data_IF_139403378683
#
_entry.id   IF_139403378683
#
_cell.length_a   1.000
_cell.length_b   1.000
_cell.length_c   1.000
_cell.angle_alpha   90.00
_cell.angle_beta   90.00
_cell.angle_gamma   90.00
#
_symmetry.space_group_name_H-M   'P 1'
#
loop_
_entity.id
_entity.type
_entity.pdbx_description
1 polymer ?
#
# COMPACT_ATOMS: atom_id res chain seq x y z
N UNK A 1 -39.10 36.93 -1.70
CA UNK A 1 -37.41 37.62 -2.56
C UNK A 1 -36.79 36.98 -1.52
N UNK A 2 -36.28 35.74 -1.65
CA UNK A 2 -35.47 34.76 -0.76
C UNK A 2 -35.62 33.68 -0.89
N UNK A 3 -34.68 33.43 -2.41
CA UNK A 3 -34.67 32.25 -3.23
C UNK A 3 -32.80 32.45 -4.19
N UNK A 4 -32.08 33.23 -3.18
CA UNK A 4 -30.50 33.68 -3.46
C UNK A 4 -29.85 32.73 -2.67
N UNK A 5 -30.33 32.62 -1.17
CA UNK A 5 -29.20 31.87 -0.63
C UNK A 5 -29.18 30.83 -0.26
N UNK A 6 -29.67 29.58 -1.08
CA UNK A 6 -29.49 28.49 -0.85
C UNK A 6 -28.58 27.74 -1.80
N UNK A 7 -27.01 27.07 -1.39
CA UNK A 7 -26.38 26.12 -1.85
C UNK A 7 -24.88 27.00 -2.13
N UNK A 8 -24.49 27.52 -1.91
CA UNK A 8 -23.11 28.27 -1.65
C UNK A 8 -21.88 28.02 -0.26
N UNK A 9 -22.94 28.34 0.85
CA UNK A 9 -22.05 27.77 2.01
C UNK A 9 -21.35 26.26 2.13
N UNK A 10 -22.25 25.62 1.69
CA UNK A 10 -21.50 23.82 1.92
C UNK A 10 -20.28 24.00 1.18
N UNK A 11 -20.53 24.42 -0.07
CA UNK A 11 -19.19 24.09 -0.82
C UNK A 11 -18.32 24.49 -0.43
N UNK A 12 -17.89 26.12 0.00
CA UNK A 12 -16.67 26.86 0.51
C UNK A 12 -16.23 26.13 1.96
N UNK A 13 -16.84 25.44 2.81
CA UNK A 13 -17.35 24.68 4.31
C UNK A 13 -16.64 23.78 3.24
N UNK A 14 -16.83 22.65 2.47
CA UNK A 14 -16.53 21.59 2.43
C UNK A 14 -14.90 21.79 1.64
N UNK A 15 -14.87 22.81 0.61
CA UNK A 15 -13.23 23.34 0.24
C UNK A 15 -12.06 23.97 1.52
N UNK A 16 -13.24 24.37 2.04
CA UNK A 16 -11.73 24.98 3.44
C UNK A 16 -11.69 23.52 4.36
N UNK A 17 -12.45 22.95 4.74
CA UNK A 17 -12.64 21.32 5.61
C UNK A 17 -11.22 21.16 4.44
N UNK A 18 -11.19 20.36 2.96
CA UNK A 18 -10.41 19.72 2.14
C UNK A 18 -9.00 20.72 1.81
N UNK A 19 -9.46 21.45 2.12
CA UNK A 19 -7.91 22.83 1.99
C UNK A 19 -7.38 22.82 3.17
N UNK A 20 -7.83 22.53 4.42
CA UNK A 20 -7.49 22.34 5.95
C UNK A 20 -6.87 21.30 6.35
N UNK A 21 -7.18 20.55 5.74
CA UNK A 21 -7.63 18.39 6.16
C UNK A 21 -6.70 17.38 5.65
N UNK A 22 -6.12 18.06 4.58
CA UNK A 22 -4.76 17.08 4.67
C UNK A 22 -3.43 17.39 5.13
N UNK A 23 -3.48 17.21 6.64
CA UNK A 23 -2.33 16.83 7.13
C UNK A 23 -1.20 16.50 6.56
N UNK A 24 -0.18 16.38 6.82
CA UNK A 24 1.32 16.01 6.48
C UNK A 24 0.71 14.53 7.17
N UNK A 25 0.42 14.39 8.40
CA UNK A 25 0.14 13.13 9.32
C UNK A 25 -0.44 12.23 8.25
N UNK A 26 -1.80 12.64 7.68
CA UNK A 26 -2.77 12.21 6.70
C UNK A 26 -1.96 11.36 5.65
N UNK A 27 -1.05 12.19 5.09
CA UNK A 27 -0.14 11.66 4.03
C UNK A 27 0.50 10.24 4.50
N UNK A 28 1.64 11.08 5.38
CA UNK A 28 2.00 9.44 5.70
C UNK A 28 1.72 8.59 6.53
N UNK A 29 0.29 8.57 6.63
CA UNK A 29 -0.57 7.65 7.26
C UNK A 29 -0.96 6.62 5.73
N UNK A 30 -1.20 7.65 5.09
CA UNK A 30 -1.53 6.60 3.59
C UNK A 30 -0.56 6.15 3.30
N UNK A 31 0.64 6.63 3.18
CA UNK A 31 1.91 6.18 2.22
C UNK A 31 2.58 4.84 3.21
N UNK A 32 2.17 4.84 4.77
CA UNK A 32 2.63 4.09 5.36
C UNK A 32 1.92 3.06 5.65
N UNK A 33 0.76 3.60 5.75
CA UNK A 33 -0.61 2.51 5.52
C UNK A 33 -0.06 1.41 4.29
N UNK A 34 0.09 1.48 3.42
CA UNK A 34 0.02 0.87 2.50
C UNK A 34 1.49 0.12 2.42
N UNK A 35 2.44 0.75 2.64
CA UNK A 35 3.59 -0.23 2.77
C UNK A 35 3.54 -1.58 3.80
N UNK A 36 2.53 -1.31 5.36
CA UNK A 36 2.02 -1.91 6.63
C UNK A 36 1.64 -2.76 5.66
N UNK A 37 0.56 -2.54 4.84
CA UNK A 37 -0.75 -3.77 4.18
C UNK A 37 -0.37 -4.78 3.52
N UNK A 38 1.12 -4.41 2.30
CA UNK A 38 1.94 -5.34 2.38
C UNK A 38 3.06 -6.71 2.51
N UNK A 39 3.56 -5.95 4.11
CA UNK A 39 4.08 -6.85 4.79
C UNK A 39 4.17 -7.89 4.94
N UNK A 40 2.73 -8.64 5.45
CA UNK A 40 2.31 -10.31 5.14
C UNK A 40 2.81 -10.66 3.91
N UNK A 41 2.82 -10.63 3.03
CA UNK A 41 3.37 -11.11 1.61
C UNK A 41 4.83 -11.13 1.36
N UNK A 42 5.24 -10.66 2.27
CA UNK A 42 6.84 -10.64 2.58
C UNK A 42 7.15 -12.54 3.36
N UNK A 43 6.40 -12.93 3.67
CA UNK A 43 5.95 -14.32 4.38
C UNK A 43 6.10 -15.46 3.44
N UNK A 44 5.42 -15.27 2.59
CA UNK A 44 4.76 -16.07 1.33
C UNK A 44 5.79 -17.08 1.14
N UNK A 45 6.91 -17.12 1.62
CA UNK A 45 8.10 -18.14 1.62
C UNK A 45 7.82 -19.54 2.52
N UNK A 46 6.34 -18.81 3.46
CA UNK A 46 6.57 -19.77 4.89
C UNK A 46 5.63 -20.90 4.12
N UNK A 47 4.78 -20.91 3.47
CA UNK A 47 3.96 -21.38 2.33
C UNK A 47 3.93 -22.20 1.69
N UNK A 48 4.52 -20.74 0.48
CA UNK A 48 5.14 -21.62 -0.55
C UNK A 48 6.91 -21.88 -0.71
N UNK A 49 7.25 -22.87 -0.52
CA UNK A 49 8.68 -22.84 -0.69
C UNK A 49 9.32 -22.14 -2.25
N UNK A 50 8.63 -21.88 -3.41
CA UNK A 50 8.99 -21.36 -4.34
C UNK A 50 9.82 -19.67 -4.13
N UNK A 51 8.74 -19.11 -3.08
CA UNK A 51 8.84 -17.87 -2.73
C UNK A 51 9.80 -18.00 -1.83
N UNK A 52 10.58 -18.55 -1.60
CA UNK A 52 11.96 -18.39 -0.49
C UNK A 52 12.77 -17.53 -0.66
N UNK A 53 13.14 -17.24 -2.00
CA UNK A 53 14.16 -16.32 -2.68
C UNK A 53 13.50 -14.67 -2.89
N UNK A 54 14.19 -13.92 -2.73
CA UNK A 54 13.75 -13.10 -2.77
C UNK A 54 13.20 -12.17 -4.00
N UNK A 55 14.60 -12.78 -4.86
CA UNK A 55 14.34 -12.14 -6.56
C UNK A 55 12.60 -13.11 -7.00
N UNK A 56 12.44 -14.07 -6.52
CA UNK A 56 10.69 -14.72 -6.57
C UNK A 56 9.73 -14.40 -6.06
N UNK A 57 10.23 -14.20 -5.27
CA UNK A 57 9.09 -12.94 -4.27
C UNK A 57 8.77 -12.33 -5.08
N UNK A 58 9.83 -11.59 -5.34
CA UNK A 58 9.52 -10.28 -5.64
C UNK A 58 8.69 -10.07 -7.35
N UNK A 59 9.08 -10.81 -7.83
CA UNK A 59 8.79 -11.11 -9.85
C UNK A 59 7.62 -11.26 -9.43
N UNK A 60 7.08 -12.43 -8.86
CA UNK A 60 5.61 -13.10 -8.79
C UNK A 60 4.98 -11.84 -7.83
N UNK A 61 5.42 -11.20 -7.15
CA UNK A 61 4.23 -10.03 -6.36
C UNK A 61 4.14 -8.39 -7.38
N UNK A 62 5.31 -8.04 -7.94
CA UNK A 62 5.10 -7.36 -9.12
C UNK A 62 4.56 -7.28 -10.10
N UNK A 63 4.52 -8.97 -10.83
CA UNK A 63 3.77 -9.18 -11.41
C UNK A 63 1.59 -9.23 -11.41
N UNK A 64 2.10 -9.84 -9.87
CA UNK A 64 0.33 -9.66 -9.41
C UNK A 64 -0.09 -8.06 -9.26
N UNK A 65 0.87 -7.26 -8.88
CA UNK A 65 0.38 -5.69 -8.21
C UNK A 65 0.22 -4.59 -9.37
N UNK A 66 1.34 -5.38 -10.77
CA UNK A 66 0.75 -4.64 -12.06
C UNK A 66 -0.29 -5.56 -12.41
N UNK A 67 -0.63 -6.36 -12.50
CA UNK A 67 -2.42 -7.15 -13.04
C UNK A 67 -3.56 -6.30 -12.23
N UNK A 68 -3.27 -6.43 -10.82
CA UNK A 68 -4.67 -5.84 -10.25
C UNK A 68 -4.43 -3.96 -10.43
N UNK A 69 -3.09 -3.07 -10.49
CA UNK A 69 -3.11 -1.51 -11.06
C UNK A 69 -3.85 -1.70 -12.42
N UNK A 70 -3.67 -2.30 -13.21
CA UNK A 70 -3.91 -2.58 -14.71
C UNK A 70 -5.93 -2.53 -14.65
N UNK A 71 -6.12 -3.58 -13.80
CA UNK A 71 -7.66 -3.93 -14.12
C UNK A 71 -8.40 -2.88 -12.81
N UNK A 72 -7.75 -2.29 -12.31
CA UNK A 72 -8.90 -1.36 -11.85
C UNK A 72 -8.23 0.08 -12.57
N UNK A 73 -7.35 0.41 -13.55
CA UNK A 73 -7.81 1.34 -14.45
C UNK A 73 -8.47 1.22 -15.71
N UNK A 74 -8.43 0.08 -16.24
CA UNK A 74 -9.30 -0.26 -17.08
C UNK A 74 -10.60 -0.74 -16.78
N UNK A 75 -10.87 -1.14 -15.51
CA UNK A 75 -12.45 -0.99 -14.84
C UNK A 75 -12.78 0.25 -14.47
N UNK A 76 -11.86 1.59 -14.54
CA UNK A 76 -12.12 2.78 -14.14
C UNK A 76 -12.32 2.62 -12.78
N UNK A 77 -12.39 1.81 -12.22
CA UNK A 77 -12.29 1.91 -10.38
C UNK A 77 -11.47 2.64 -9.91
N UNK A 78 -10.15 3.21 -10.42
CA UNK A 78 -9.23 3.61 -9.98
C UNK A 78 -7.82 4.28 -10.84
N UNK A 79 -6.79 5.41 -10.55
CA UNK A 79 -5.96 5.65 -11.26
C UNK A 79 -4.66 4.51 -11.92
N UNK A 80 -3.88 4.19 -12.52
CA UNK A 80 -2.94 3.41 -12.27
C UNK A 80 -2.03 3.73 -11.73
N UNK A 81 -2.00 3.69 -10.32
CA UNK A 81 -0.97 4.89 -9.47
C UNK A 81 0.70 3.95 -9.60
N UNK A 82 1.69 4.50 -9.95
CA UNK A 82 3.06 3.66 -10.04
C UNK A 82 3.85 3.40 -8.89
N UNK A 83 3.36 4.95 -7.83
CA UNK A 83 3.36 5.48 -6.67
C UNK A 83 3.22 4.04 -5.58
N UNK A 84 2.10 3.49 -5.87
CA UNK A 84 1.53 2.12 -5.10
C UNK A 84 2.51 0.94 -5.37
N UNK A 85 2.64 0.79 -6.66
CA UNK A 85 3.60 -0.54 -6.50
C UNK A 85 5.08 0.01 -6.11
N UNK A 86 5.43 1.09 -6.02
CA UNK A 86 6.99 0.84 -5.36
C UNK A 86 6.47 0.76 -3.95
N UNK A 87 5.32 1.62 -3.48
CA UNK A 87 5.43 1.62 -2.03
C UNK A 87 4.56 -0.17 -1.60
N UNK A 88 3.83 -0.86 -2.23
CA UNK A 88 3.94 -2.22 -2.39
C UNK A 88 4.78 -2.78 -1.86
N UNK A 89 5.61 -2.70 -3.39
CA UNK A 89 6.98 -3.50 -2.92
C UNK A 89 7.96 -3.44 -2.25
N UNK A 90 7.75 -2.03 -1.30
CA UNK A 90 8.91 -1.68 -0.31
C UNK A 90 8.31 -2.52 0.98
N UNK A 91 6.81 -2.74 1.00
CA UNK A 91 6.62 -3.54 2.18
C UNK A 91 6.88 -4.91 1.54
N UNK A 92 6.31 -5.51 1.05
CA UNK A 92 6.96 -7.35 1.00
C UNK A 92 8.22 -7.41 0.92
N UNK A 93 8.95 -6.24 0.26
CA UNK A 93 10.75 -6.01 1.15
C UNK A 93 11.01 -6.29 2.05
N UNK A 94 10.34 -5.63 2.87
CA UNK A 94 10.22 -5.39 4.51
C UNK A 94 9.81 -6.65 5.14
N UNK A 95 8.76 -6.84 5.11
CA UNK A 95 8.11 -8.61 5.27
C UNK A 95 9.39 -9.54 5.15
N UNK A 96 10.09 -9.82 3.93
CA UNK A 96 10.83 -10.66 3.42
C UNK A 96 11.95 -10.47 4.61
N UNK A 97 12.71 -9.01 5.23
CA UNK A 97 13.69 -9.12 5.63
C UNK A 97 13.75 -9.35 6.90
N UNK A 98 11.86 -8.80 7.70
CA UNK A 98 11.70 -10.00 9.08
C UNK A 98 11.53 -11.07 8.78
N UNK A 99 11.09 -11.79 7.91
CA UNK A 99 11.36 -13.37 7.87
C UNK A 99 12.19 -13.66 7.62
N UNK A 100 13.42 -13.26 7.22
CA UNK A 100 14.87 -14.07 7.25
C UNK A 100 15.20 -13.93 8.94
N UNK A 101 14.80 -12.12 9.08
CA UNK A 101 15.44 -12.26 10.56
C UNK A 101 14.72 -13.08 11.53
N UNK A 102 13.85 -13.37 11.99
CA UNK A 102 13.50 -14.30 12.42
C UNK A 102 13.72 -15.94 11.82
N UNK A 103 13.80 -16.55 10.62
CA UNK A 103 14.80 -17.32 10.80
C UNK A 103 16.19 -17.58 11.26
N UNK A 104 16.64 -16.53 11.32
CA UNK A 104 17.89 -16.42 11.56
C UNK A 104 18.53 -16.59 13.27
N UNK A 105 17.56 -15.83 13.88
CA UNK A 105 16.88 -16.11 15.21
C UNK A 105 16.54 -17.44 15.88
N UNK A 106 16.01 -17.82 15.24
CA UNK A 106 15.13 -19.24 15.10
C UNK A 106 16.82 -20.53 15.46
N UNK A 107 17.23 -20.08 14.09
CA UNK A 107 18.33 -21.01 14.15
C UNK A 107 19.32 -20.96 15.04
N UNK A 108 19.75 -19.89 15.66
CA UNK A 108 20.55 -19.53 16.78
C UNK A 108 20.05 -20.11 18.30
N UNK A 109 19.01 -19.95 18.33
CA UNK A 109 18.26 -20.20 19.68
C UNK A 109 18.34 -21.93 19.62
N UNK A 110 18.22 -22.46 18.83
CA UNK A 110 18.31 -24.23 18.34
C UNK A 110 19.27 -24.34 18.07
N UNK A 111 20.53 -24.12 17.90
CA UNK A 111 22.48 -24.51 17.81
C UNK A 111 22.72 -24.53 19.43
#
# INVERSE_FOLDING_TARGET
MEDNLLTIEPIFSTINFIKGCISWKDIVIIVVGNVVMFIPFGFLGWIFPQLTELKSLLFTFISAITIVEATQYFTRMGIFEVDDIILNTFGVFLGFLMRRLMEKKYTYWVT
#
